data_IF_254825574124
#
_entry.id   IF_254825574124
#
_cell.length_a   1.000
_cell.length_b   1.000
_cell.length_c   1.000
_cell.angle_alpha   90.00
_cell.angle_beta   90.00
_cell.angle_gamma   90.00
#
_symmetry.space_group_name_H-M   'P 1'
#
loop_
_entity.id
_entity.type
_entity.pdbx_description
1 polymer ?
#
# COMPACT_ATOMS: atom_id res chain seq x y z
N UNK A 1 -13.25 -16.98 7.34
CA UNK A 1 -11.95 -17.66 6.50
C UNK A 1 -10.73 -16.54 6.30
N UNK A 2 -10.00 -17.57 5.05
CA UNK A 2 -9.04 -16.24 5.04
C UNK A 2 -9.55 -14.68 4.19
N UNK A 3 -10.29 -15.02 3.21
CA UNK A 3 -11.22 -13.70 2.81
C UNK A 3 -11.40 -12.60 3.71
N UNK A 4 -12.14 -13.09 5.14
CA UNK A 4 -12.86 -11.82 5.74
C UNK A 4 -11.42 -11.32 6.58
N UNK A 5 -10.30 -12.12 6.54
CA UNK A 5 -9.43 -11.24 7.44
C UNK A 5 -8.47 -10.63 6.23
N UNK A 6 -8.22 -10.87 4.98
CA UNK A 6 -7.10 -10.76 4.25
C UNK A 6 -7.79 -9.97 2.74
N UNK A 7 -9.03 -10.30 2.62
CA UNK A 7 -9.30 -9.54 1.23
C UNK A 7 -9.25 -8.02 1.43
N UNK A 8 -9.23 -7.05 2.20
CA UNK A 8 -9.34 -5.87 2.30
C UNK A 8 -7.83 -5.76 2.09
N UNK A 9 -6.79 -6.09 2.43
CA UNK A 9 -5.18 -5.83 2.23
C UNK A 9 -4.87 -6.01 0.79
N UNK A 10 -5.73 -7.62 0.62
CA UNK A 10 -5.17 -8.07 -0.76
C UNK A 10 -5.74 -6.78 -2.06
N UNK A 11 -7.47 -6.56 -1.97
CA UNK A 11 -7.37 -5.67 -2.73
C UNK A 11 -7.25 -4.14 -2.93
N UNK A 12 -6.76 -3.77 -1.61
CA UNK A 12 -5.94 -2.65 -1.67
C UNK A 12 -4.78 -2.76 -2.49
N UNK A 13 -3.98 -3.84 -2.60
CA UNK A 13 -2.53 -3.72 -3.06
C UNK A 13 -2.79 -4.27 -4.50
N UNK A 14 -4.28 -4.74 -4.86
CA UNK A 14 -3.98 -4.76 -6.49
C UNK A 14 -4.21 -4.15 -7.97
N UNK A 15 -3.46 -4.60 -7.89
CA UNK A 15 -2.54 -3.30 -9.73
C UNK A 15 -3.79 -3.20 -10.42
N UNK A 16 -4.62 -3.88 -11.00
CA UNK A 16 -6.24 -4.14 -11.37
C UNK A 16 -6.51 -2.53 -11.00
N UNK A 17 -7.01 -3.21 -9.37
CA UNK A 17 -7.88 -1.72 -8.80
C UNK A 17 -7.24 -0.25 -8.64
N UNK A 18 -6.06 0.15 -8.49
CA UNK A 18 -5.10 1.39 -8.62
C UNK A 18 -5.34 1.70 -10.51
N UNK A 19 -5.19 1.13 -11.59
CA UNK A 19 -5.58 1.46 -12.64
C UNK A 19 -7.07 1.79 -12.85
N UNK A 20 -8.12 1.27 -12.05
CA UNK A 20 -9.59 2.25 -11.84
C UNK A 20 -9.44 2.99 -11.06
N UNK A 21 -8.51 3.42 -10.09
CA UNK A 21 -8.49 4.54 -9.19
C UNK A 21 -8.11 5.45 -10.05
N UNK A 22 -6.64 5.27 -11.01
CA UNK A 22 -6.16 6.56 -11.78
C UNK A 22 -7.54 7.04 -13.17
N UNK A 23 -8.73 6.01 -13.40
CA UNK A 23 -9.50 6.18 -14.10
C UNK A 23 -10.66 7.17 -13.82
N UNK A 24 -11.10 6.75 -12.62
CA UNK A 24 -12.54 7.22 -11.80
C UNK A 24 -11.76 8.14 -10.78
N UNK A 25 -10.67 8.38 -10.23
CA UNK A 25 -10.34 9.81 -8.99
C UNK A 25 -9.02 10.24 -9.79
N UNK A 26 -8.69 10.18 -10.77
CA UNK A 26 -7.70 11.02 -10.82
C UNK A 26 -6.92 12.04 -9.80
N UNK A 27 -7.73 12.99 -9.15
CA UNK A 27 -7.35 13.71 -8.40
C UNK A 27 -6.78 12.86 -6.71
N UNK A 28 -7.33 11.51 -6.46
CA UNK A 28 -7.00 11.25 -5.59
C UNK A 28 -5.09 10.63 -6.11
N UNK A 29 -5.16 9.73 -7.35
CA UNK A 29 -3.79 9.55 -8.06
C UNK A 29 -2.77 10.52 -7.72
N UNK A 30 -3.23 12.04 -8.28
CA UNK A 30 -2.64 12.63 -7.88
C UNK A 30 -1.81 13.26 -6.68
N UNK A 31 -2.49 13.15 -5.71
CA UNK A 31 -2.18 13.09 -4.25
C UNK A 31 -1.56 11.73 -3.79
N UNK A 32 -1.92 10.65 -3.88
CA UNK A 32 -0.82 9.59 -3.67
C UNK A 32 0.24 9.76 -4.31
N UNK A 33 0.31 10.45 -5.49
CA UNK A 33 1.63 10.11 -6.57
C UNK A 33 2.56 11.75 -5.61
N UNK A 34 2.02 12.52 -5.57
CA UNK A 34 2.67 13.54 -4.38
C UNK A 34 3.21 12.91 -3.62
N UNK A 35 2.46 12.61 -2.43
CA UNK A 35 3.12 11.74 -1.57
C UNK A 35 3.89 10.35 -1.44
N UNK A 36 3.91 10.01 -2.54
CA UNK A 36 5.26 9.39 -2.75
C UNK A 36 6.84 9.96 -3.34
N UNK A 37 6.56 11.12 -3.86
CA UNK A 37 7.39 11.87 -4.34
C UNK A 37 7.87 12.51 -2.63
N UNK A 38 6.93 12.74 -2.08
CA UNK A 38 7.53 13.40 -1.07
C UNK A 38 8.26 12.43 0.10
N UNK A 39 7.98 11.14 0.13
CA UNK A 39 8.44 9.84 0.86
C UNK A 39 9.89 9.64 0.10
N UNK A 40 9.95 9.92 -0.75
CA UNK A 40 11.16 9.70 -1.42
C UNK A 40 12.49 10.87 -1.20
N UNK A 41 12.10 12.01 -1.36
CA UNK A 41 12.58 13.47 -1.55
C UNK A 41 12.83 13.43 -0.08
N UNK A 42 12.36 13.58 0.79
CA UNK A 42 12.54 13.36 2.57
C UNK A 42 13.88 12.63 2.55
N UNK A 43 13.67 11.71 2.46
CA UNK A 43 14.44 10.38 2.60
C UNK A 43 13.67 9.23 3.56
N UNK A 44 12.48 9.48 3.57
CA UNK A 44 11.70 8.51 4.67
C UNK A 44 11.48 7.58 4.21
N UNK A 45 11.64 6.85 3.24
CA UNK A 45 11.79 5.54 1.87
C UNK A 45 13.36 5.01 2.62
N UNK A 46 14.12 5.78 2.31
CA UNK A 46 15.58 5.33 2.71
C UNK A 46 15.72 4.95 3.97
N UNK A 47 15.25 5.77 5.19
CA UNK A 47 14.78 5.64 6.25
C UNK A 47 14.27 4.49 7.18
N UNK A 48 13.19 3.97 6.37
CA UNK A 48 12.36 2.82 6.92
C UNK A 48 13.32 1.59 6.45
N UNK A 49 13.86 1.54 5.05
CA UNK A 49 14.76 0.24 4.73
C UNK A 49 15.59 0.28 5.50
N UNK A 50 16.54 1.66 6.10
CA UNK A 50 17.51 1.47 6.84
C UNK A 50 17.30 0.60 7.96
N UNK A 51 16.06 1.22 9.18
CA UNK A 51 15.45 0.56 9.94
C UNK A 51 14.98 -1.02 9.85
N UNK A 52 14.47 -1.06 9.35
CA UNK A 52 13.92 -2.69 8.55
C UNK A 52 15.52 -3.44 8.52
N UNK A 53 16.82 -2.99 7.87
CA UNK A 53 17.79 -3.81 7.74
C UNK A 53 18.71 -3.91 9.35
N UNK A 54 18.45 -3.25 10.34
CA UNK A 54 18.87 -3.05 11.48
C UNK A 54 18.25 -3.79 12.34
N UNK A 55 17.63 -4.92 11.96
CA UNK A 55 16.67 -5.63 12.90
C UNK A 55 16.97 -7.11 13.13
N UNK A 56 17.60 -7.43 14.23
CA UNK A 56 18.55 -8.40 14.75
C UNK A 56 18.12 -10.40 13.91
N UNK A 57 17.42 -10.21 13.54
CA UNK A 57 17.07 -11.41 12.78
C UNK A 57 17.53 -11.38 11.06
N UNK A 58 18.15 -10.72 9.90
CA UNK A 58 18.43 -10.59 9.07
C UNK A 58 20.06 -10.87 8.57
N UNK A 59 19.86 -11.98 7.70
CA UNK A 59 21.21 -12.60 6.91
C UNK A 59 22.06 -11.19 5.87
N UNK A 60 23.42 -11.48 5.94
CA UNK A 60 24.31 -10.05 5.79
C UNK A 60 24.17 -10.40 4.17
N UNK A 61 23.50 -10.99 3.55
CA UNK A 61 23.15 -11.05 1.95
C UNK A 61 22.27 -10.03 1.35
N UNK A 62 23.24 -10.06 0.02
CA UNK A 62 22.48 -8.27 -0.99
C UNK A 62 21.00 -8.99 -0.90
N UNK A 63 20.23 -10.17 -1.06
CA UNK A 63 19.34 -10.42 -1.01
C UNK A 63 18.00 -9.63 0.14
N UNK A 64 18.87 -9.38 1.12
CA UNK A 64 18.71 -8.65 2.03
C UNK A 64 17.49 -7.07 2.26
N UNK A 65 18.66 -6.85 1.39
CA UNK A 65 18.52 -5.32 1.12
C UNK A 65 17.33 -5.12 -0.29
N UNK A 66 17.17 -6.04 -0.97
CA UNK A 66 16.14 -5.79 -1.98
C UNK A 66 14.92 -6.12 -1.49
N UNK A 67 14.94 -7.02 -0.35
CA UNK A 67 13.84 -7.86 0.74
C UNK A 67 13.41 -6.60 1.77
N UNK A 68 14.27 -5.82 1.95
CA UNK A 68 13.96 -4.55 2.88
C UNK A 68 13.35 -3.84 2.20
N UNK A 69 13.58 -3.79 1.03
CA UNK A 69 13.05 -2.60 -0.02
C UNK A 69 11.52 -2.67 -0.43
N UNK A 70 11.60 -3.74 -0.94
CA UNK A 70 10.07 -4.57 -1.29
C UNK A 70 9.16 -4.31 -0.05
N UNK A 71 9.73 -4.81 0.85
CA UNK A 71 8.84 -4.80 2.58
C UNK A 71 7.86 -3.34 2.30
N UNK A 72 8.94 -2.56 2.59
CA UNK A 72 8.55 -1.27 2.99
C UNK A 72 7.76 -0.49 1.67
N UNK A 73 8.43 -0.62 0.83
CA UNK A 73 7.10 -0.11 -0.75
C UNK A 73 5.76 -1.08 -0.32
N UNK A 74 5.74 -2.23 -0.49
CA UNK A 74 4.61 -2.50 0.59
C UNK A 74 4.10 -1.97 1.20
N UNK A 75 4.39 -1.73 2.23
CA UNK A 75 3.73 -1.21 3.50
C UNK A 75 3.00 0.80 3.41
N UNK A 76 4.22 1.02 2.20
CA UNK A 76 3.73 2.51 1.97
C UNK A 76 2.69 1.97 0.94
N UNK A 77 2.68 1.45 -0.11
CA UNK A 77 1.67 1.21 -1.07
C UNK A 77 0.10 0.67 -0.03
N UNK A 78 0.41 -0.15 0.98
CA UNK A 78 -1.17 -0.55 1.38
C UNK A 78 -1.57 0.88 2.34
N UNK A 79 -0.18 1.92 2.89
CA UNK A 79 -0.98 2.77 3.65
C UNK A 79 -1.72 3.59 2.53
N UNK A 80 -1.18 4.18 1.41
CA UNK A 80 -1.57 5.00 1.01
C UNK A 80 -2.38 4.34 0.30
N UNK A 81 -3.01 3.85 -0.41
CA UNK A 81 -4.24 2.73 -1.36
C UNK A 81 -4.72 2.32 -0.28
N UNK A 82 -5.21 2.19 1.01
CA UNK A 82 -6.16 1.91 2.05
C UNK A 82 -7.31 2.78 1.92
N UNK A 83 -6.27 4.29 2.61
CA UNK A 83 -6.83 5.44 2.39
C UNK A 83 -8.08 5.93 0.99
N UNK A 84 -7.37 5.43 -0.43
CA UNK A 84 -7.54 5.88 -1.72
C UNK A 84 -8.63 4.61 -1.74
N UNK A 85 -8.66 3.76 -1.24
CA UNK A 85 -9.88 2.81 -1.72
C UNK A 85 -10.96 2.96 -0.82
N UNK A 86 -11.00 3.46 0.66
CA UNK A 86 -12.13 3.76 1.37
C UNK A 86 -12.75 5.32 0.70
N UNK A 87 -12.07 5.93 0.13
CA UNK A 87 -12.92 7.47 -0.51
C UNK A 87 -13.15 7.21 -2.00
N UNK A 88 -12.86 6.43 -2.82
CA UNK A 88 -13.34 6.33 -4.03
C UNK A 88 -14.11 5.10 -3.42
N UNK A 89 -14.40 4.12 -2.65
CA UNK A 89 -15.58 3.09 -2.47
C UNK A 89 -16.98 4.01 -2.27
N UNK A 90 -16.21 4.92 -1.00
CA UNK A 90 -17.47 5.94 -0.31
C UNK A 90 -17.92 6.55 -1.24
N UNK A 91 -17.25 7.14 -2.15
CA UNK A 91 -17.94 8.07 -3.35
C UNK A 91 -19.06 7.56 -4.23
N UNK A 92 -18.69 6.08 -4.52
CA UNK A 92 -19.66 4.85 -5.72
C UNK A 92 -20.50 4.60 -5.21
N UNK A 93 -20.74 5.00 -3.31
CA UNK A 93 -21.68 4.07 -2.76
C UNK A 93 -21.22 2.29 -2.37
N UNK A 94 -20.15 1.95 -3.07
CA UNK A 94 -19.79 0.59 -2.70
C UNK A 94 -18.97 0.19 -1.45
N UNK A 95 -19.06 0.98 -0.55
CA UNK A 95 -18.36 0.70 0.68
C UNK A 95 -18.68 -1.22 1.66
N UNK A 96 -19.83 -1.11 0.86
CA UNK A 96 -20.06 -2.60 1.32
C UNK A 96 -19.23 -3.80 0.67
N UNK A 97 -18.54 -3.38 -0.14
CA UNK A 97 -17.45 -4.46 -1.38
C UNK A 97 -16.61 -5.12 0.01
N UNK A 98 -16.08 -4.48 0.91
CA UNK A 98 -15.22 -4.46 1.91
C UNK A 98 -15.77 -4.88 3.15
N UNK A 99 -17.11 -5.55 2.93
CA UNK A 99 -17.30 -6.36 4.51
C UNK A 99 -16.95 -7.83 4.37
N UNK A 100 -16.58 -8.47 5.19
CA UNK A 100 -16.61 -9.78 5.34
C UNK A 100 -18.21 -10.57 4.51
N UNK A 101 -17.61 -11.40 3.38
CA UNK A 101 -19.06 -12.20 2.80
C UNK A 101 -19.30 -13.57 3.68
N UNK A 102 -18.16 -14.37 4.60
CA UNK A 102 -17.94 -15.54 4.59
C UNK A 102 -18.16 -16.01 6.25
N UNK A 103 -18.57 -14.34 7.22
CA UNK A 103 -18.61 -14.70 7.90
C UNK A 103 -19.67 -15.35 9.23
#
# INVERSE_FOLDING_TARGET
>A
MAEDKQFREWFTLWEPWHKVIERIAPEICTEISTEKNRIVETGEFIARVSDELRLPDRSDDIAVDATAGVKVMRELNLRLFNSATERVLAKTDQEHLLKPQWA
#
